data_IF_566936006409
#
_entry.id   IF_566936006409
#
_cell.length_a   1.000
_cell.length_b   1.000
_cell.length_c   1.000
_cell.angle_alpha   90.00
_cell.angle_beta   90.00
_cell.angle_gamma   90.00
#
_symmetry.space_group_name_H-M   'P 1'
#
loop_
_entity.id
_entity.type
_entity.pdbx_description
1 polymer ?
#
# COMPACT_ATOMS: atom_id res chain seq x y z
N UNK A 1 -16.13 -16.87 -3.87
CA UNK A 1 -15.20 -16.86 -5.09
C UNK A 1 -15.40 -15.68 -6.22
N UNK A 2 -13.98 -14.96 -6.48
CA UNK A 2 -14.33 -14.16 -7.82
C UNK A 2 -13.92 -15.04 -8.86
N UNK A 3 -14.74 -15.21 -9.61
CA UNK A 3 -15.20 -16.30 -10.80
C UNK A 3 -14.29 -15.03 -12.22
N UNK A 4 -14.17 -13.91 -12.06
CA UNK A 4 -13.41 -13.51 -13.09
C UNK A 4 -12.52 -12.57 -12.76
N UNK A 5 -11.54 -12.51 -13.37
CA UNK A 5 -10.24 -11.47 -13.52
C UNK A 5 -10.55 -9.64 -13.53
N UNK A 6 -10.49 -9.28 -12.38
CA UNK A 6 -10.60 -7.96 -11.97
C UNK A 6 -9.90 -7.27 -13.55
N UNK A 7 -8.85 -7.18 -14.19
CA UNK A 7 -8.67 -6.30 -15.41
C UNK A 7 -8.66 -6.86 -16.19
N UNK A 8 -9.61 -7.95 -16.85
CA UNK A 8 -9.82 -8.05 -18.23
C UNK A 8 -11.00 -9.06 -18.24
N UNK A 9 -12.03 -9.77 -17.26
CA UNK A 9 -12.97 -10.06 -17.52
C UNK A 9 -12.37 -11.86 -17.34
N UNK A 10 -11.64 -12.50 -17.83
CA UNK A 10 -10.88 -13.65 -17.50
C UNK A 10 -11.60 -14.55 -16.97
N UNK A 11 -11.77 -15.92 -17.10
CA UNK A 11 -11.77 -16.41 -16.30
C UNK A 11 -11.36 -17.82 -16.00
N UNK A 12 -9.99 -17.96 -16.78
CA UNK A 12 -9.16 -19.13 -16.69
C UNK A 12 -7.79 -18.62 -16.06
N UNK A 13 -7.71 -19.42 -15.30
CA UNK A 13 -6.67 -19.52 -14.09
C UNK A 13 -5.52 -20.29 -14.01
N UNK A 14 -4.02 -20.25 -14.05
CA UNK A 14 -3.25 -21.55 -14.16
C UNK A 14 -2.56 -21.14 -12.15
N UNK A 15 -1.98 -21.95 -11.84
CA UNK A 15 -1.61 -22.38 -10.61
C UNK A 15 -0.10 -21.35 -10.97
N UNK A 16 0.74 -20.55 -9.78
CA UNK A 16 1.67 -20.22 -10.42
C UNK A 16 2.30 -21.30 -8.83
N UNK A 17 2.24 -20.75 -7.92
CA UNK A 17 3.29 -21.21 -6.73
C UNK A 17 1.97 -20.68 -5.16
N UNK A 18 2.23 -21.74 -3.84
CA UNK A 18 1.68 -21.93 -2.91
C UNK A 18 2.64 -20.64 -1.58
N UNK A 19 2.22 -19.91 -0.80
CA UNK A 19 2.99 -19.31 -0.26
C UNK A 19 1.85 -19.26 1.03
N UNK A 20 2.79 -18.62 2.56
CA UNK A 20 2.10 -18.47 4.01
C UNK A 20 2.51 -17.51 4.30
N UNK A 21 2.20 -17.32 5.12
CA UNK A 21 2.10 -15.83 5.74
C UNK A 21 3.04 -15.79 7.00
N UNK A 22 4.41 -15.03 6.07
CA UNK A 22 5.81 -15.28 6.56
C UNK A 22 6.44 -14.55 7.69
N UNK A 23 5.59 -13.71 7.44
CA UNK A 23 5.38 -12.05 8.40
C UNK A 23 4.97 -11.92 10.12
N UNK A 24 3.78 -12.06 9.65
CA UNK A 24 2.72 -12.20 11.26
C UNK A 24 2.36 -13.34 11.90
N UNK A 25 2.56 -14.70 10.93
CA UNK A 25 2.20 -15.84 11.68
C UNK A 25 0.57 -16.18 12.12
N UNK A 26 -0.19 -15.19 11.55
CA UNK A 26 -1.45 -15.66 11.55
C UNK A 26 -2.44 -16.53 11.55
N UNK A 27 -2.35 -17.15 10.61
CA UNK A 27 -2.04 -19.18 10.13
C UNK A 27 -1.32 -19.95 9.95
N UNK A 28 -1.46 -21.17 9.89
CA UNK A 28 -0.37 -21.40 9.13
C UNK A 28 -0.77 -22.32 8.06
N UNK A 29 -2.08 -22.07 7.61
CA UNK A 29 -2.01 -22.66 6.19
C UNK A 29 -1.53 -21.99 4.69
N UNK A 30 -1.51 -22.61 3.94
CA UNK A 30 -1.02 -22.50 2.41
C UNK A 30 -1.81 -21.72 1.81
N UNK A 31 -1.44 -20.72 0.99
CA UNK A 31 -2.70 -20.00 0.09
C UNK A 31 -1.65 -20.41 -1.34
N UNK A 32 -2.99 -20.62 -2.31
CA UNK A 32 -2.32 -20.81 -3.61
C UNK A 32 -2.32 -19.49 -4.29
N UNK A 33 -1.12 -18.78 -5.07
CA UNK A 33 -1.27 -17.76 -6.09
C UNK A 33 -1.63 -18.37 -7.67
N UNK A 34 -2.23 -17.58 -7.98
CA UNK A 34 -2.77 -17.87 -9.46
C UNK A 34 -2.98 -16.86 -10.58
N UNK A 35 -2.26 -17.22 -11.49
CA UNK A 35 -2.36 -16.13 -12.55
C UNK A 35 -3.43 -16.26 -13.78
N UNK A 36 -4.12 -15.29 -14.00
CA UNK A 36 -5.11 -15.44 -15.36
C UNK A 36 -4.36 -15.42 -16.44
N UNK A 37 -5.01 -16.48 -17.11
CA UNK A 37 -4.02 -16.64 -18.66
C UNK A 37 -4.54 -15.78 -19.66
N UNK A 38 -5.69 -14.87 -19.56
CA UNK A 38 -5.96 -13.64 -20.28
C UNK A 38 -4.97 -12.44 -20.47
N UNK A 39 -4.46 -12.29 -19.02
CA UNK A 39 -4.00 -10.76 -18.95
C UNK A 39 -2.77 -10.83 -17.70
N UNK A 40 -2.36 -12.09 -17.09
CA UNK A 40 -1.53 -12.29 -16.79
C UNK A 40 -1.49 -11.85 -15.07
N UNK A 41 -2.37 -11.21 -14.65
CA UNK A 41 -2.92 -10.65 -12.89
C UNK A 41 -2.77 -11.83 -12.08
N UNK A 42 -1.99 -11.96 -11.28
CA UNK A 42 -1.61 -12.61 -10.23
C UNK A 42 -2.81 -12.70 -9.16
N UNK A 43 -3.48 -13.28 -8.32
CA UNK A 43 -4.52 -13.44 -7.46
C UNK A 43 -4.50 -14.43 -6.76
N UNK A 44 -4.41 -14.25 -5.22
CA UNK A 44 -4.89 -15.20 -4.25
C UNK A 44 -6.46 -16.34 -5.22
N UNK A 45 -6.50 -17.57 -4.92
CA UNK A 45 -7.41 -18.25 -5.06
C UNK A 45 -7.02 -19.62 -4.27
N UNK A 46 -8.51 -20.36 -3.65
CA UNK A 46 -9.63 -18.45 -3.35
C UNK A 46 -9.23 -17.46 -2.15
N UNK A 47 -9.94 -16.63 -2.61
CA UNK A 47 -9.53 -15.42 -1.83
C UNK A 47 -10.17 -14.97 -0.35
N UNK A 48 -9.84 -15.56 1.13
CA UNK A 48 -10.71 -15.06 1.75
C UNK A 48 -11.80 -14.23 1.87
N UNK A 49 -13.21 -14.52 2.37
CA UNK A 49 -14.24 -13.67 2.37
C UNK A 49 -13.61 -12.41 3.16
N UNK A 50 -14.44 -11.30 3.53
CA UNK A 50 -13.94 -10.02 4.12
C UNK A 50 -14.12 -10.58 5.36
N UNK A 51 -14.70 -11.72 5.89
CA UNK A 51 -14.84 -11.58 7.45
C UNK A 51 -13.99 -12.48 8.03
N UNK A 52 -13.31 -13.32 6.88
CA UNK A 52 -11.93 -14.14 7.67
C UNK A 52 -10.59 -13.40 7.11
N UNK A 53 -10.80 -12.22 6.08
CA UNK A 53 -9.75 -11.42 5.81
C UNK A 53 -9.18 -10.43 6.73
N UNK A 54 -10.36 -10.43 8.17
CA UNK A 54 -9.98 -9.44 9.23
C UNK A 54 -9.41 -10.42 10.18
N UNK A 55 -9.74 -11.59 10.19
CA UNK A 55 -8.88 -12.37 11.24
C UNK A 55 -7.41 -12.72 10.98
N UNK A 56 -6.78 -12.18 9.83
CA UNK A 56 -5.37 -12.18 9.18
C UNK A 56 -4.74 -10.85 9.60
N UNK A 57 -5.22 -9.87 10.10
CA UNK A 57 -5.32 -8.52 10.80
C UNK A 57 -4.36 -8.67 12.30
N UNK A 58 -3.58 -8.51 12.99
CA UNK A 58 -3.18 -9.03 14.46
C UNK A 58 -3.97 -7.72 15.22
N UNK A 59 -4.20 -7.60 15.83
CA UNK A 59 -4.78 -6.87 16.68
C UNK A 59 -4.71 -5.34 16.62
N UNK A 60 -2.57 -5.29 16.82
CA UNK A 60 -2.10 -4.36 16.83
C UNK A 60 -1.10 -3.98 15.85
N UNK A 61 -1.98 -4.04 14.55
CA UNK A 61 -1.47 -3.70 12.88
C UNK A 61 -1.20 -2.40 12.94
N UNK A 62 -2.32 -1.06 13.71
CA UNK A 62 -2.43 -0.26 13.53
C UNK A 62 -1.49 0.70 14.18
N UNK A 63 -1.00 1.44 14.05
CA UNK A 63 0.38 2.12 14.38
C UNK A 63 -0.06 3.80 15.61
N UNK A 64 -0.18 3.24 17.19
CA UNK A 64 -0.52 4.29 18.09
C UNK A 64 1.21 5.46 18.49
N UNK A 65 1.14 6.45 17.80
CA UNK A 65 2.53 7.06 18.53
C UNK A 65 2.57 7.21 20.47
N UNK A 66 3.89 6.70 20.29
CA UNK A 66 4.15 6.36 22.03
C UNK A 66 5.11 7.95 21.94
N UNK A 67 4.60 8.55 23.13
CA UNK A 67 5.12 9.42 24.01
C UNK A 67 6.95 8.98 24.71
N UNK A 68 7.81 8.16 23.99
CA UNK A 68 8.58 7.95 24.30
C UNK A 68 9.62 8.20 23.42
N UNK A 69 11.05 8.15 24.05
CA UNK A 69 12.66 8.48 22.89
C UNK A 69 12.51 7.45 21.63
N UNK A 70 12.23 6.50 21.54
CA UNK A 70 12.00 5.60 20.56
C UNK A 70 10.95 5.86 19.50
N UNK A 71 9.72 6.21 20.07
CA UNK A 71 8.72 6.55 19.44
C UNK A 71 8.98 8.33 18.77
N UNK A 72 8.94 9.13 19.41
CA UNK A 72 9.92 10.09 18.73
C UNK A 72 10.71 9.56 17.87
N UNK A 73 11.80 8.87 17.92
CA UNK A 73 12.90 8.76 16.54
C UNK A 73 12.24 7.68 15.74
N UNK A 74 11.12 6.97 16.03
CA UNK A 74 10.12 6.39 14.62
C UNK A 74 9.14 7.22 13.93
N UNK A 75 9.16 8.88 14.79
CA UNK A 75 8.32 9.39 13.96
C UNK A 75 9.00 10.47 12.86
N UNK A 76 10.39 10.45 13.18
CA UNK A 76 11.69 11.32 11.98
C UNK A 76 11.73 10.46 11.09
N UNK A 77 11.69 8.99 11.36
CA UNK A 77 12.24 8.15 9.97
C UNK A 77 10.62 8.14 9.41
N UNK A 78 9.92 7.75 9.47
CA UNK A 78 8.45 7.84 9.27
C UNK A 78 8.35 9.21 8.17
N UNK A 79 8.43 10.11 8.94
CA UNK A 79 8.37 11.59 8.25
C UNK A 79 9.45 11.99 6.93
N UNK A 80 10.82 11.16 7.41
CA UNK A 80 11.61 11.21 6.88
C UNK A 80 11.31 10.63 5.30
N UNK A 81 10.59 9.14 5.46
CA UNK A 81 10.88 8.33 4.56
C UNK A 81 8.77 8.32 3.92
N UNK A 82 8.20 9.63 4.06
CA UNK A 82 7.53 10.27 3.70
C UNK A 82 7.64 11.23 2.53
N UNK A 83 8.95 11.92 2.46
CA UNK A 83 9.29 13.09 1.82
C UNK A 83 8.68 12.74 0.88
N UNK A 84 9.09 11.66 -0.25
CA UNK A 84 8.91 11.00 -1.56
C UNK A 84 7.62 11.48 -2.14
N UNK A 85 6.42 10.57 -0.93
CA UNK A 85 5.27 10.45 -1.67
C UNK A 85 4.96 12.32 -1.85
N UNK A 86 4.97 13.00 -0.32
CA UNK A 86 4.68 14.17 -0.53
C UNK A 86 4.79 15.12 -1.26
N UNK A 87 6.17 14.66 -1.71
CA UNK A 87 6.55 15.64 -3.35
C UNK A 87 6.00 15.07 -4.16
N UNK A 88 5.80 13.50 -4.67
CA UNK A 88 4.58 13.17 -6.04
C UNK A 88 3.83 14.01 -5.89
N UNK A 89 2.64 13.52 -4.04
CA UNK A 89 1.30 14.13 -4.73
C UNK A 89 1.64 15.62 -4.81
N UNK A 90 2.55 16.99 -4.34
CA UNK A 90 2.51 18.07 -4.57
C UNK A 90 2.64 18.33 -5.91
N UNK A 91 3.43 17.64 -6.43
CA UNK A 91 3.83 17.86 -7.81
C UNK A 91 2.37 17.43 -8.57
N UNK A 92 1.68 16.56 -8.80
CA UNK A 92 0.75 16.09 -9.27
C UNK A 92 -0.52 16.97 -9.11
N UNK A 93 -0.61 17.82 -7.67
CA UNK A 93 -1.75 19.29 -7.69
C UNK A 93 -1.17 20.41 -8.13
N UNK A 94 0.12 20.29 -8.03
CA UNK A 94 0.56 21.30 -8.98
C UNK A 94 0.84 21.62 -10.52
N UNK A 95 0.73 20.22 -11.15
CA UNK A 95 0.25 19.70 -12.50
C UNK A 95 -1.02 20.29 -12.51
N UNK A 96 -1.98 19.62 -12.08
CA UNK A 96 -3.59 19.67 -12.20
C UNK A 96 -4.14 21.32 -11.85
N UNK A 97 -5.06 21.38 -12.79
CA UNK A 97 -6.14 22.98 -12.88
C UNK A 97 -6.40 22.40 -11.84
N UNK A 98 -7.01 21.63 -10.93
CA UNK A 98 -8.27 21.81 -10.09
C UNK A 98 -7.66 22.12 -8.58
N UNK A 99 -8.67 23.22 -7.67
CA UNK A 99 -8.26 22.90 -6.49
C UNK A 99 -9.69 22.24 -5.85
N UNK A 100 -9.43 21.76 -4.52
CA UNK A 100 -9.95 21.16 -3.38
C UNK A 100 -9.29 20.29 -2.46
N UNK A 101 -10.34 19.42 -1.91
CA UNK A 101 -9.44 18.25 -0.82
C UNK A 101 -8.80 17.22 -1.85
N UNK A 102 -7.34 16.55 -0.98
CA UNK A 102 -7.10 15.40 -1.46
C UNK A 102 -7.82 14.28 -0.19
N UNK A 103 -8.30 12.83 -0.81
CA UNK A 103 -9.23 12.16 -0.28
C UNK A 103 -7.94 10.73 -0.23
N UNK A 104 -7.64 10.85 1.17
CA UNK A 104 -6.50 9.21 1.16
C UNK A 104 -7.08 8.36 1.88
N UNK A 105 -7.19 7.18 0.67
CA UNK A 105 -8.17 5.93 1.04
C UNK A 105 -7.06 5.16 1.49
N UNK A 106 -7.51 4.56 3.05
CA UNK A 106 -6.44 3.90 3.47
C UNK A 106 -5.24 4.52 4.28
N UNK A 107 -6.47 5.50 5.13
CA UNK A 107 -5.07 6.58 5.72
C UNK A 107 -4.42 6.37 7.03
N UNK A 108 -5.37 4.73 7.64
CA UNK A 108 -4.28 4.52 8.73
C UNK A 108 -4.47 5.90 9.64
N UNK A 109 -3.66 6.05 10.55
CA UNK A 109 -3.62 7.14 11.45
C UNK A 109 -2.99 8.55 11.07
N UNK A 110 -3.49 8.89 9.59
CA UNK A 110 -3.26 10.22 8.94
C UNK A 110 -2.20 10.75 9.18
N UNK A 111 -0.55 10.26 9.20
CA UNK A 111 0.42 10.87 9.28
C UNK A 111 0.96 12.13 8.00
N UNK A 112 0.65 11.08 7.40
CA UNK A 112 0.78 11.71 5.91
C UNK A 112 -0.03 12.71 5.25
N UNK A 113 -0.85 12.68 5.61
CA UNK A 113 -2.55 13.82 5.24
C UNK A 113 -2.15 14.84 5.95
N UNK A 114 -1.23 14.39 7.80
CA UNK A 114 -1.18 15.85 8.48
C UNK A 114 0.08 16.60 7.50
N UNK A 115 1.59 15.59 7.40
CA UNK A 115 1.87 16.42 6.46
C UNK A 115 1.89 17.15 5.39
N UNK A 116 0.91 17.05 4.90
CA UNK A 116 0.14 17.22 3.18
C UNK A 116 -0.31 18.86 3.56
N UNK A 117 -1.37 18.72 5.05
CA UNK A 117 -1.91 19.65 5.40
C UNK A 117 -0.85 21.12 6.19
N UNK A 118 0.04 20.50 6.73
CA UNK A 118 1.13 21.63 7.18
C UNK A 118 1.90 22.07 5.88
N UNK A 119 1.74 21.76 4.89
CA UNK A 119 2.28 22.25 3.73
C UNK A 119 1.28 23.11 2.46
N UNK A 120 -0.10 23.06 3.36
CA UNK A 120 -1.48 24.42 2.84
C UNK A 120 -2.38 22.98 2.30
N UNK A 121 -2.07 22.14 2.16
CA UNK A 121 -3.50 21.18 1.16
C UNK A 121 -4.39 21.37 2.23
N UNK A 122 -5.58 20.88 1.17
CA UNK A 122 -6.84 20.56 2.19
C UNK A 122 -7.05 19.20 2.13
N UNK A 123 -6.90 18.52 3.04
CA UNK A 123 -7.20 17.36 3.29
C UNK A 123 -7.96 15.96 4.07
N UNK A 124 -8.72 14.95 3.58
CA UNK A 124 -9.70 14.27 4.02
C UNK A 124 -9.14 12.83 4.18
N UNK A 125 -9.34 12.45 5.16
CA UNK A 125 -8.99 10.81 5.24
C UNK A 125 -10.74 9.55 5.38
N UNK A 126 -10.23 8.61 4.78
CA UNK A 126 -11.09 7.48 4.93
C UNK A 126 -10.21 6.44 5.25
N UNK A 127 -11.09 5.54 5.99
CA UNK A 127 -10.15 4.35 6.31
C UNK A 127 -11.78 3.43 6.73
N UNK A 128 -11.37 1.75 6.73
CA UNK A 128 -12.44 0.96 7.07
C UNK A 128 -12.24 0.52 8.64
N UNK A 129 -11.10 1.08 8.98
CA UNK A 129 -11.02 0.45 10.81
C UNK A 129 -11.35 2.05 11.31
N UNK A 130 -12.14 2.23 12.38
CA UNK A 130 -12.91 2.77 13.30
C UNK A 130 -11.31 3.31 14.39
N UNK A 131 -10.51 2.65 14.59
CA UNK A 131 -9.24 2.85 15.59
C UNK A 131 -8.40 3.38 14.56
N UNK A 132 -7.96 3.40 13.36
CA UNK A 132 -7.32 4.02 12.18
C UNK A 132 -7.78 5.44 12.07
N UNK A 133 -9.12 5.80 12.12
CA UNK A 133 -9.77 6.87 11.67
C UNK A 133 -10.21 7.87 13.10
N UNK A 134 -10.14 6.95 14.35
CA UNK A 134 -9.95 8.15 15.35
C UNK A 134 -8.47 8.22 16.11
N UNK A 135 -7.62 7.52 15.06
CA UNK A 135 -5.77 7.66 15.65
C UNK A 135 -5.72 8.94 14.91
N UNK A 136 -6.43 9.05 13.52
CA UNK A 136 -6.19 10.09 12.39
C UNK A 136 -6.47 11.40 12.66
N UNK A 137 -7.79 11.14 13.68
CA UNK A 137 -8.32 12.49 14.22
C UNK A 137 -8.07 13.39 15.44
N UNK A 138 -7.12 12.18 16.38
CA UNK A 138 -6.83 12.68 17.89
C UNK A 138 -5.93 12.86 17.78
N UNK A 139 -4.59 11.99 17.01
CA UNK A 139 -3.03 12.33 17.43
C UNK A 139 -2.42 13.27 16.13
N UNK A 140 -3.28 13.14 14.99
CA UNK A 140 -3.24 13.99 13.84
C UNK A 140 -3.80 15.22 13.50
N UNK A 141 -4.52 14.99 13.79
CA UNK A 141 -6.19 16.12 13.83
C UNK A 141 -6.28 16.42 12.08
N UNK A 142 -6.09 14.88 11.84
CA UNK A 142 -7.42 14.98 10.33
C UNK A 142 -8.33 14.45 10.28
N UNK A 143 -9.33 15.23 9.52
CA UNK A 143 -11.08 15.06 9.09
C UNK A 143 -10.25 13.79 8.72
N UNK A 144 -11.23 12.80 9.48
CA UNK A 144 -11.10 11.40 8.84
C UNK A 144 -12.96 10.67 9.15
N UNK A 145 -12.92 9.78 8.37
CA UNK A 145 -13.64 9.03 8.04
C UNK A 145 -13.88 7.53 8.16
N UNK A 146 -15.06 6.69 9.10
CA UNK A 146 -14.66 5.18 8.94
C UNK A 146 -15.87 4.64 7.90
N UNK A 147 -14.87 3.64 6.78
CA UNK A 147 -15.88 3.13 5.70
C UNK A 147 -15.08 2.65 4.19
N UNK A 148 -15.82 2.23 3.62
CA UNK A 148 -15.20 2.42 2.13
C UNK A 148 -15.64 2.86 1.29
N UNK A 149 -14.81 3.45 0.24
CA UNK A 149 -15.03 4.28 -0.81
C UNK A 149 -16.26 4.47 -1.66
N UNK A 150 -17.17 3.38 -1.79
CA UNK A 150 -18.18 3.21 -2.33
C UNK A 150 -19.19 3.74 -1.70
N UNK A 151 -19.10 3.58 -0.65
CA UNK A 151 -20.46 4.34 0.87
C UNK A 151 -20.19 5.61 1.21
N UNK A 152 -18.81 5.62 0.68
CA UNK A 152 -18.31 7.33 1.77
C UNK A 152 -19.16 8.74 1.32
N UNK A 153 -19.18 9.77 2.15
CA UNK A 153 -20.79 10.10 2.15
C UNK A 153 -19.75 12.18 1.24
N UNK A 154 -19.35 10.88 0.10
CA UNK A 154 -18.79 12.33 -0.78
C UNK A 154 -19.54 12.81 -1.80
N UNK A 155 -19.66 13.67 -2.34
CA UNK A 155 -20.38 14.13 -3.11
C UNK A 155 -19.50 14.12 -4.56
N UNK A 156 -19.96 13.73 -5.48
CA UNK A 156 -19.49 13.38 -6.97
C UNK A 156 -18.31 14.88 -7.11
N UNK A 157 -17.68 14.56 -8.36
CA UNK A 157 -16.43 15.85 -8.65
C UNK A 157 -15.78 17.00 -7.11
N UNK A 158 -16.14 15.90 -6.19
CA UNK A 158 -15.49 16.86 -4.80
C UNK A 158 -14.09 17.12 -4.47
N UNK A 159 -12.86 15.85 -5.03
CA UNK A 159 -12.00 15.85 -5.09
C UNK A 159 -11.49 16.34 -5.96
N UNK A 160 -9.53 17.17 -5.51
CA UNK A 160 -9.00 18.10 -6.62
C UNK A 160 -7.74 16.32 -7.03
N UNK A 161 -7.24 15.71 -5.65
CA UNK A 161 -6.86 14.27 -5.91
C UNK A 161 -7.55 13.29 -4.76
N UNK A 162 -7.24 11.83 -6.11
CA UNK A 162 -7.39 10.69 -4.42
C UNK A 162 -6.00 9.91 -4.09
N UNK A 163 -5.88 9.81 -3.18
CA UNK A 163 -4.19 8.80 -2.70
C UNK A 163 -5.17 6.79 -2.47
N UNK A 164 -4.06 6.28 -3.31
CA UNK A 164 -4.70 4.97 -2.63
C UNK A 164 -2.70 4.33 -1.89
N UNK A 165 -2.31 4.24 -0.87
CA UNK A 165 -1.33 3.91 -0.77
C UNK A 165 -1.58 2.56 -0.05
N UNK A 166 -0.98 1.28 -0.86
CA UNK A 166 -1.42 0.07 -0.07
C UNK A 166 -2.57 -0.52 -0.10
N UNK A 167 -3.45 0.06 -1.12
CA UNK A 167 -4.83 -0.14 -0.39
C UNK A 167 -5.83 -1.38 -1.64
N UNK A 168 -5.42 -1.27 -2.95
CA UNK A 168 -6.04 -1.39 -4.25
C UNK A 168 -5.70 -2.99 -3.82
N UNK A 169 -4.34 -3.79 -3.72
CA UNK A 169 -3.91 -5.12 -3.70
C UNK A 169 -4.60 -5.51 -2.68
N UNK A 170 -5.63 -5.38 -1.20
CA UNK A 170 -6.25 -5.79 -0.41
C UNK A 170 -7.88 -5.87 -0.64
N UNK A 171 -8.16 -5.33 -1.54
CA UNK A 171 -9.75 -4.94 -2.23
C UNK A 171 -10.00 -6.47 -2.78
N UNK A 172 -11.14 -6.74 -2.33
CA UNK A 172 -12.25 -8.09 -3.29
C UNK A 172 -12.74 -7.44 -4.59
N UNK A 173 -12.56 -5.65 -4.81
CA UNK A 173 -13.58 -5.54 -5.77
C UNK A 173 -12.79 -4.45 -6.09
N UNK A 174 -11.16 -3.99 -6.65
CA UNK A 174 -10.87 -3.01 -7.09
C UNK A 174 -10.94 -2.09 -8.19
N UNK A 175 -12.23 -2.66 -8.86
CA UNK A 175 -12.91 -2.05 -9.63
C UNK A 175 -14.39 -0.79 -9.34
N UNK A 176 -14.46 -1.35 -8.32
CA UNK A 176 -15.25 -1.02 -7.72
C UNK A 176 -14.87 0.64 -6.98
N UNK A 177 -13.84 0.72 -6.36
CA UNK A 177 -13.19 1.27 -5.93
C UNK A 177 -12.88 2.77 -6.75
N UNK A 178 -12.08 2.06 -7.82
CA UNK A 178 -11.66 2.65 -8.85
C UNK A 178 -12.75 3.56 -9.34
N UNK A 179 -13.78 3.55 -9.91
CA UNK A 179 -15.09 3.78 -10.53
C UNK A 179 -15.82 4.82 -9.30
N UNK A 180 -15.59 4.20 -8.10
CA UNK A 180 -16.21 5.37 -6.58
C UNK A 180 -14.71 6.49 -7.06
N UNK A 181 -13.87 6.39 -6.95
CA UNK A 181 -12.54 7.17 -6.87
C UNK A 181 -12.66 8.26 -8.54
N UNK A 182 -13.19 7.63 -9.43
CA UNK A 182 -13.97 8.33 -10.73
C UNK A 182 -14.38 9.14 -10.44
N UNK A 183 -15.82 8.91 -10.10
CA UNK A 183 -16.97 9.93 -9.21
C UNK A 183 -16.40 11.23 -8.92
N UNK A 184 -15.66 10.59 -7.84
CA UNK A 184 -15.35 11.66 -6.83
C UNK A 184 -14.53 12.76 -7.21
N UNK A 185 -13.74 12.32 -7.97
CA UNK A 185 -12.25 13.53 -8.71
C UNK A 185 -12.99 14.51 -10.12
N UNK A 186 -12.62 15.57 -9.82
CA UNK A 186 -12.86 16.75 -10.65
C UNK A 186 -12.07 16.44 -11.77
N UNK A 187 -13.11 16.74 -13.02
CA UNK A 187 -12.17 16.57 -14.43
C UNK A 187 -10.67 16.55 -14.61
N UNK A 188 -9.88 17.45 -13.81
CA UNK A 188 -8.40 17.17 -14.19
C UNK A 188 -7.94 16.91 -12.64
N UNK A 189 -8.35 16.22 -12.45
CA UNK A 189 -8.16 15.39 -11.14
C UNK A 189 -7.42 14.28 -10.93
N UNK A 190 -6.28 14.06 -10.37
CA UNK A 190 -5.23 13.12 -9.75
C UNK A 190 -5.99 11.96 -9.00
N UNK A 191 -5.48 10.91 -9.53
CA UNK A 191 -5.43 9.63 -8.96
C UNK A 191 -4.26 9.39 -8.51
N UNK A 192 -3.58 8.97 -7.34
CA UNK A 192 -2.15 8.41 -7.19
C UNK A 192 -2.28 7.30 -6.07
N UNK A 193 -1.72 6.00 -7.06
CA UNK A 193 -1.71 4.51 -6.37
C UNK A 193 -0.67 4.49 -5.93
N UNK A 194 -0.11 3.69 -4.75
CA UNK A 194 1.32 2.60 -4.53
C UNK A 194 0.85 1.50 -4.49
N UNK A 195 1.60 0.34 -5.03
CA UNK A 195 1.31 -0.98 -4.95
C UNK A 195 2.95 -1.89 -4.67
N UNK A 196 3.07 -3.08 -4.17
CA UNK A 196 3.86 -3.76 -4.51
C UNK A 196 4.03 -4.10 -6.13
N UNK A 197 4.98 -3.93 -6.70
CA UNK A 197 5.38 -4.72 -7.72
C UNK A 197 5.99 -5.80 -8.13
N UNK A 198 4.96 -6.68 -8.35
CA UNK A 198 5.39 -8.29 -8.86
C UNK A 198 5.96 -8.14 -10.12
N UNK A 199 6.54 -7.17 -10.92
CA UNK A 199 7.73 -7.41 -11.95
C UNK A 199 8.37 -6.94 -11.20
N UNK A 200 9.21 -6.99 -10.10
CA UNK A 200 10.39 -6.52 -9.69
C UNK A 200 11.51 -7.77 -9.78
N UNK A 201 13.20 -7.00 -9.75
CA UNK A 201 14.00 -8.30 -9.40
C UNK A 201 13.73 -8.78 -8.11
N UNK A 202 13.57 -8.44 -7.21
CA UNK A 202 12.87 -9.12 -5.75
C UNK A 202 12.47 -10.17 -6.22
N UNK A 203 10.84 -10.33 -6.48
CA UNK A 203 10.00 -11.17 -6.82
C UNK A 203 10.66 -12.38 -7.58
N UNK A 204 11.28 -11.48 -8.87
CA UNK A 204 12.40 -13.09 -9.90
C UNK A 204 13.32 -13.55 -8.85
N UNK A 205 13.90 -12.84 -7.89
CA UNK A 205 15.18 -13.40 -6.92
C UNK A 205 14.68 -14.62 -6.15
N UNK A 206 13.20 -14.12 -5.24
CA UNK A 206 12.95 -14.82 -4.33
C UNK A 206 11.30 -14.99 -3.95
N UNK A 207 10.71 -14.98 -5.37
CA UNK A 207 9.28 -16.21 -5.02
C UNK A 207 8.46 -15.77 -4.35
N UNK A 208 7.93 -16.90 -3.53
CA UNK A 208 7.26 -16.72 -2.77
C UNK A 208 7.26 -16.07 -1.74
N UNK A 209 8.82 -15.73 -1.48
CA UNK A 209 9.43 -15.56 0.15
C UNK A 209 9.74 -13.83 -0.45
N UNK A 210 9.47 -12.99 -1.08
CA UNK A 210 9.32 -11.88 -1.61
C UNK A 210 8.03 -10.97 -0.39
N UNK A 211 8.43 -10.35 0.15
CA UNK A 211 7.82 -9.41 1.00
C UNK A 211 6.18 -9.22 0.37
N UNK A 212 6.64 -8.54 -0.61
CA UNK A 212 5.51 -7.60 -1.47
C UNK A 212 4.23 -9.17 -1.78
N UNK A 213 4.45 -10.38 -1.66
CA UNK A 213 3.89 -11.34 -1.58
C UNK A 213 2.92 -11.79 -0.32
N UNK A 214 2.00 -10.82 0.29
CA UNK A 214 1.92 -10.47 1.80
C UNK A 214 0.36 -11.25 1.82
N UNK A 215 0.41 -12.80 1.97
CA UNK A 215 -0.59 -13.76 2.25
C UNK A 215 -1.55 -13.72 3.27
N UNK A 216 -2.53 -13.85 3.91
CA UNK A 216 -3.34 -14.02 2.37
C UNK A 216 -3.85 -12.33 2.60
N UNK A 217 -3.29 -11.94 2.80
CA UNK A 217 -3.81 -9.76 3.03
C UNK A 217 -3.97 -9.32 1.75
N UNK A 218 -2.63 -9.67 0.79
CA UNK A 218 -3.12 -9.40 -0.76
C UNK A 218 -3.85 -10.18 -1.38
N UNK A 219 -4.47 -9.50 -1.74
CA UNK A 219 -5.87 -10.60 -2.85
C UNK A 219 -5.44 -10.45 -4.34
N UNK A 220 -4.68 -9.43 -4.86
CA UNK A 220 -3.77 -9.37 -6.11
C UNK A 220 -2.38 -9.28 -6.12
N UNK A 221 -1.66 -9.09 -6.83
CA UNK A 221 -0.12 -8.87 -7.00
C UNK A 221 0.07 -8.13 -8.22
N UNK A 222 0.46 -6.74 -8.33
CA UNK A 222 0.03 -6.00 -9.64
C UNK A 222 1.59 -5.88 -10.24
N UNK A 223 1.72 -6.37 -11.68
CA UNK A 223 2.45 -5.49 -12.29
C UNK A 223 2.27 -4.71 -13.10
N UNK A 224 3.23 -3.93 -13.47
CA UNK A 224 2.69 -2.39 -13.84
C UNK A 224 1.78 -2.54 -15.35
N UNK A 225 1.83 -3.16 -16.28
CA UNK A 225 1.15 -3.50 -16.83
C UNK A 225 -0.32 -4.47 -16.75
N UNK A 226 -0.29 -4.85 -15.40
CA UNK A 226 -1.85 -5.25 -14.83
C UNK A 226 -2.44 -3.98 -14.91
N UNK A 227 -1.45 -3.19 -13.65
CA UNK A 227 -2.54 -1.94 -13.38
C UNK A 227 -2.58 -0.81 -14.26
N UNK A 228 -1.81 -0.90 -15.68
CA UNK A 228 -2.47 0.23 -16.39
C UNK A 228 -3.68 -0.63 -17.08
N UNK A 229 -4.03 -1.70 -17.27
CA UNK A 229 -4.89 -2.87 -17.67
C UNK A 229 -6.53 -2.13 -17.11
N UNK A 230 -5.88 -2.47 -15.53
CA UNK A 230 -6.82 -2.19 -14.54
C UNK A 230 -7.55 -0.53 -15.13
N UNK A 231 -6.89 0.18 -14.65
CA UNK A 231 -6.67 1.97 -14.48
C UNK A 231 -7.61 2.21 -15.99
N UNK A 232 -7.43 1.57 -17.31
CA UNK A 232 -7.66 2.00 -18.33
C UNK A 232 -9.22 1.05 -18.38
N UNK A 233 -8.95 -0.19 -17.75
CA UNK A 233 -10.80 0.08 -17.80
C UNK A 233 -11.96 0.51 -17.07
N UNK A 234 -11.31 1.31 -15.76
CA UNK A 234 -11.93 2.38 -14.87
C UNK A 234 -11.91 3.88 -15.36
N UNK A 235 -11.36 3.56 -16.71
CA UNK A 235 -11.38 5.23 -17.50
C UNK A 235 -10.06 6.29 -17.12
N UNK A 236 -8.94 6.13 -16.52
CA UNK A 236 -8.40 6.34 -16.36
C UNK A 236 -6.85 6.20 -17.32
N UNK A 237 -6.31 7.34 -17.20
CA UNK A 237 -4.81 7.14 -18.19
C UNK A 237 -3.68 7.22 -17.42
N UNK A 238 -2.69 6.83 -17.32
CA UNK A 238 -1.76 6.88 -16.50
C UNK A 238 -0.54 8.09 -17.27
N UNK A 239 -0.54 8.53 -16.54
CA UNK A 239 0.42 10.47 -16.76
C UNK A 239 1.58 9.99 -16.00
N UNK A 240 2.53 9.16 -14.95
CA UNK A 240 3.83 9.14 -14.72
C UNK A 240 3.68 8.31 -13.81
N UNK A 241 5.16 6.77 -13.92
CA UNK A 241 4.87 6.44 -12.94
C UNK A 241 6.64 6.70 -12.08
N UNK A 242 7.04 5.75 -11.03
CA UNK A 242 7.86 5.73 -9.97
C UNK A 242 7.96 4.11 -8.86
N UNK A 243 9.52 4.16 -9.32
CA UNK A 243 9.32 2.98 -9.06
C UNK A 243 10.37 2.70 -7.46
N UNK A 244 10.77 3.43 -7.04
CA UNK A 244 11.36 3.59 -6.03
C UNK A 244 10.76 4.44 -4.47
N UNK A 245 10.72 3.69 -3.73
CA UNK A 245 10.40 4.58 -2.55
C UNK A 245 11.03 4.29 -1.12
N UNK A 246 11.71 5.32 -0.71
CA UNK A 246 12.38 5.11 0.67
C UNK A 246 11.35 4.57 1.63
N UNK A 247 10.61 4.57 1.87
CA UNK A 247 9.80 3.54 2.56
C UNK A 247 10.11 1.83 2.64
N UNK A 248 9.64 1.76 1.41
CA UNK A 248 9.14 -0.22 0.99
C UNK A 248 10.42 -0.58 0.08
N UNK A 249 11.26 0.24 -0.37
CA UNK A 249 12.05 -0.86 -1.77
C UNK A 249 12.89 -1.36 -0.02
N UNK A 250 13.92 -0.54 0.02
CA UNK A 250 15.16 -1.17 0.97
C UNK A 250 14.38 -2.04 2.19
N UNK A 251 13.53 -1.45 3.01
CA UNK A 251 12.94 -2.21 3.85
C UNK A 251 12.02 -3.73 3.16
N UNK A 252 11.78 -3.24 2.11
CA UNK A 252 10.92 -4.88 1.43
C UNK A 252 12.12 -5.92 1.25
N UNK A 253 13.01 -5.92 0.93
CA UNK A 253 14.29 -6.60 1.21
C UNK A 253 14.89 -7.29 1.99
N UNK A 254 15.17 -6.03 3.10
CA UNK A 254 15.59 -6.24 4.26
C UNK A 254 14.47 -7.59 5.09
N UNK A 255 13.21 -7.02 4.81
CA UNK A 255 11.98 -8.05 5.44
C UNK A 255 11.95 -9.42 4.80
N UNK A 256 11.95 -8.90 3.63
CA UNK A 256 11.90 -10.30 2.75
C UNK A 256 13.00 -11.57 3.40
N UNK A 257 14.25 -10.86 3.22
CA UNK A 257 15.60 -11.93 3.47
C UNK A 257 15.37 -12.21 4.99
N UNK A 258 15.31 -11.17 5.73
CA UNK A 258 15.32 -11.57 7.71
C UNK A 258 13.96 -11.25 8.16
N UNK A 259 12.59 -11.48 7.63
CA UNK A 259 11.19 -11.50 8.21
C UNK A 259 11.33 -11.25 10.08
N UNK A 260 12.05 -12.13 10.61
CA UNK A 260 11.96 -12.16 11.78
C UNK A 260 12.84 -11.15 12.59
N UNK A 261 13.64 -10.16 11.54
CA UNK A 261 14.46 -9.11 12.35
C UNK A 261 13.12 -7.82 12.19
N UNK A 262 12.04 -7.65 11.45
CA UNK A 262 11.49 -6.53 10.98
C UNK A 262 10.63 -5.88 12.32
N UNK A 263 11.15 -4.88 12.66
CA UNK A 263 10.45 -3.74 14.06
C UNK A 263 9.00 -3.70 14.28
N UNK A 264 8.29 -3.46 13.12
CA UNK A 264 6.66 -3.86 12.65
C UNK A 264 6.16 -5.12 13.63
N UNK A 265 6.39 -5.60 12.88
CA UNK A 265 6.20 -7.19 13.16
C UNK A 265 6.48 -7.68 14.32
N UNK A 266 7.75 -7.71 14.92
CA UNK A 266 7.97 -8.14 16.15
C UNK A 266 6.88 -7.15 17.12
N UNK A 267 6.75 -5.90 16.95
CA UNK A 267 6.25 -4.66 18.01
C UNK A 267 4.21 -5.72 17.95
N UNK A 268 3.76 -6.15 16.43
CA UNK A 268 2.67 -5.98 16.14
C UNK A 268 2.18 -7.85 17.07
N UNK A 269 3.24 -8.26 16.83
CA UNK A 269 3.05 -10.11 17.69
C UNK A 269 3.37 -9.87 18.71
N UNK A 270 4.32 -8.71 19.76
CA UNK A 270 4.29 -8.34 21.06
C UNK A 270 5.39 -9.26 21.19
N UNK A 271 6.25 -9.81 20.83
CA UNK A 271 7.30 -10.23 20.97
C UNK A 271 8.27 -10.29 22.31
N UNK A 272 8.27 -11.39 22.70
CA UNK A 272 8.91 -10.91 24.12
C UNK A 272 10.27 -11.18 23.92
N UNK A 273 11.08 -10.15 24.42
CA UNK A 273 12.75 -9.62 23.85
C UNK A 273 13.26 -8.95 24.86
N UNK A 274 14.40 -8.74 25.83
CA UNK A 274 15.25 -8.05 26.57
C UNK A 274 15.21 -6.52 25.67
N UNK A 275 15.55 -5.64 26.48
CA UNK A 275 15.60 -4.46 25.28
C UNK A 275 17.51 -4.75 25.04
N UNK A 276 18.02 -5.31 25.37
CA UNK A 276 19.37 -5.66 24.74
C UNK A 276 18.87 -6.48 23.27
N UNK A 277 18.12 -7.37 23.27
CA UNK A 277 17.93 -8.26 22.25
C UNK A 277 17.12 -7.29 20.91
N UNK A 278 16.09 -6.48 21.47
CA UNK A 278 15.43 -5.61 20.79
C UNK A 278 16.39 -4.81 20.01
N UNK A 279 17.49 -3.72 21.18
CA UNK A 279 18.35 -2.91 20.21
C UNK A 279 19.00 -3.54 19.01
N UNK A 280 19.99 -5.16 19.63
CA UNK A 280 20.85 -5.64 18.65
C UNK A 280 19.88 -6.13 17.03
N UNK A 281 18.61 -6.45 17.20
CA UNK A 281 17.63 -6.95 16.05
C UNK A 281 17.21 -6.06 15.22
N UNK A 282 17.43 -4.11 16.13
CA UNK A 282 17.08 -2.99 15.00
C UNK A 282 18.42 -2.50 14.62
N UNK A 283 19.44 -2.55 15.28
CA UNK A 283 20.63 -2.35 14.40
C UNK A 283 21.10 -3.18 13.75
N UNK A 284 20.63 -4.70 13.62
CA UNK A 284 20.67 -5.59 12.55
C UNK A 284 20.03 -5.56 10.94
N UNK A 285 18.62 -4.81 11.75
CA UNK A 285 17.79 -4.77 10.48
C UNK A 285 17.94 -3.44 10.04
N UNK A 286 18.38 -2.24 10.71
CA UNK A 286 18.98 -1.03 10.10
C UNK A 286 19.70 -1.31 9.14
N UNK A 287 20.95 -2.00 9.51
CA UNK A 287 22.04 -2.25 8.44
C UNK A 287 21.48 -3.20 7.22
N UNK A 288 20.90 -4.21 7.92
CA UNK A 288 20.22 -4.58 6.35
C UNK A 288 19.44 -4.09 5.30
N UNK A 289 19.24 -3.19 5.65
CA UNK A 289 17.97 -1.52 4.86
C UNK A 289 19.41 -1.26 4.18
N UNK A 290 20.12 -0.51 5.00
CA UNK A 290 21.17 0.40 4.67
C UNK A 290 21.87 -0.38 3.36
N UNK A 291 22.18 -1.69 3.67
CA UNK A 291 22.69 -2.77 2.55
C UNK A 291 21.97 -2.40 1.27
N UNK A 292 20.81 -3.02 1.74
CA UNK A 292 19.92 -2.90 0.45
C UNK A 292 19.70 -2.19 -0.57
N UNK A 293 20.35 -0.30 -0.01
CA UNK A 293 19.66 0.89 -0.66
C UNK A 293 20.22 0.86 -1.94
N UNK A 294 21.38 0.33 -2.35
CA UNK A 294 22.06 0.68 -3.57
C UNK A 294 21.22 -0.62 -4.64
N UNK A 295 20.83 -1.86 -4.56
CA UNK A 295 20.39 -2.62 -4.67
C UNK A 295 19.12 -1.86 -5.31
N UNK A 296 18.51 -1.74 -4.57
CA UNK A 296 17.38 -1.06 -4.96
C UNK A 296 17.43 0.21 -5.62
N UNK A 297 18.45 0.65 -5.64
CA UNK A 297 18.27 2.31 -6.20
C UNK A 297 18.69 1.71 -8.02
N UNK A 298 19.25 0.48 -8.03
CA UNK A 298 19.72 0.53 -9.60
C UNK A 298 18.73 -0.58 -9.80
N UNK A 299 17.51 -1.42 -8.81
CA UNK A 299 16.62 -2.31 -9.87
C UNK A 299 15.40 -1.32 -10.40
N UNK A 300 15.45 -0.32 -9.60
CA UNK A 300 14.26 0.91 -9.76
C UNK A 300 14.77 1.97 -10.21
N UNK A 301 16.14 1.87 -10.84
CA UNK A 301 16.36 2.89 -12.51
C UNK A 301 16.48 1.91 -13.48
N UNK A 302 16.16 0.40 -13.22
CA UNK A 302 16.07 -0.23 -14.43
C UNK A 302 14.10 -0.56 -14.74
N UNK A 303 13.25 0.33 -14.06
CA UNK A 303 11.92 0.12 -13.79
C UNK A 303 11.52 -0.75 -13.11
N UNK A 304 12.25 -1.77 -12.77
CA UNK A 304 11.77 -2.65 -12.28
C UNK A 304 11.49 -2.92 -10.29
N UNK A 305 11.72 -1.62 -9.21
CA UNK A 305 11.93 -1.56 -8.40
C UNK A 305 10.36 -2.42 -7.49
N UNK A 306 10.46 -2.57 -6.89
CA UNK A 306 10.19 -3.92 -5.95
C UNK A 306 8.07 -2.76 -5.63
N UNK A 307 8.31 -1.58 -5.49
CA UNK A 307 7.24 -0.78 -5.14
C UNK A 307 6.69 0.23 -6.49
N UNK A 308 5.83 0.20 -7.29
CA UNK A 308 5.45 1.25 -7.97
C UNK A 308 4.09 1.93 -7.21
N UNK A 309 4.86 3.33 -7.91
CA UNK A 309 3.63 4.76 -7.73
C UNK A 309 2.98 5.24 -8.97
N UNK A 310 1.90 5.50 -9.28
CA UNK A 310 1.13 5.92 -10.41
C UNK A 310 0.45 6.87 -10.58
N UNK A 311 0.57 7.84 -11.11
CA UNK A 311 -0.66 9.10 -11.22
C UNK A 311 -0.97 8.58 -12.76
N UNK A 312 -2.28 9.02 -12.26
CA UNK A 312 -3.32 8.85 -13.53
C UNK A 312 -4.45 9.99 -13.44
N UNK A 313 -4.88 10.83 -14.76
CA UNK A 313 -6.39 11.34 -14.67
C UNK A 313 -7.22 10.64 -15.26
N UNK A 314 -8.78 11.51 -15.16
CA UNK A 314 -9.67 10.44 -16.14
C UNK A 314 -9.47 10.60 -17.68
N UNK A 315 -9.77 9.96 -18.27
CA UNK A 315 -9.80 10.27 -19.74
C UNK A 315 -10.84 11.00 -20.32
N UNK A 316 -10.36 11.88 -20.82
CA UNK A 316 -11.45 13.05 -21.91
C UNK A 316 -12.07 12.21 -22.57
#
# INVERSE_FOLDING_TARGET
MSSHCPACDGTEFQALFTASDRLYHTTSEQFHVVECKQCRLMQLAPQPTPAELEQYYPKHYWFTPEDSAAGRMEQIYRRFVLRDHLRFVERALRESEESGPVLDVGCGGGLFLRLLRDRGASVIGLDFSVDAARVAWTANQVPATCGTLSQAPFAPQSCAAITMFHVIEHLHDPRCYLRAAHDLLRPDGRLIIQVPNAGCWQFLLLGASWNGVDVPRHLYDFRPGDLDRLLDSCGFEVLRRKYFSWRDNPAGLATSLAPALEPVARRVLQAKESSSERLVKDLLYAALVAVAIPFTMVEAACRAGSTIMIEARKKT
#
